data_IF_107366902953
#
_entry.id   IF_107366902953
#
_cell.length_a   1.000
_cell.length_b   1.000
_cell.length_c   1.000
_cell.angle_alpha   90.00
_cell.angle_beta   90.00
_cell.angle_gamma   90.00
#
_symmetry.space_group_name_H-M   'P 1'
#
loop_
_entity.id
_entity.type
_entity.pdbx_description
1 polymer ?
#
# COMPACT_ATOMS: atom_id res chain seq x y z
N UNK A 1 49.85 1.73 -4.82
CA UNK A 1 50.95 2.65 -5.69
C UNK A 1 49.58 2.24 -6.86
N UNK A 2 48.12 2.99 -7.32
CA UNK A 2 47.35 3.17 -8.32
C UNK A 2 47.32 3.01 -9.70
N UNK A 3 47.78 2.26 -10.49
CA UNK A 3 48.20 2.06 -11.77
C UNK A 3 47.16 2.88 -12.54
N UNK A 4 47.96 3.64 -13.55
CA UNK A 4 46.94 4.61 -14.34
C UNK A 4 45.97 3.60 -15.35
N UNK A 5 44.76 3.81 -15.72
CA UNK A 5 43.95 3.03 -17.16
C UNK A 5 44.89 3.32 -17.96
N UNK A 6 45.19 2.24 -19.09
CA UNK A 6 45.55 2.44 -20.62
C UNK A 6 44.58 2.88 -21.17
N UNK A 7 44.94 3.59 -21.97
CA UNK A 7 44.02 4.53 -23.14
C UNK A 7 43.46 4.90 -23.04
N UNK A 8 43.10 5.73 -21.73
CA UNK A 8 42.42 6.66 -21.83
C UNK A 8 43.26 8.09 -22.10
N UNK A 9 42.59 9.19 -22.89
CA UNK A 9 43.40 10.47 -22.77
C UNK A 9 43.29 10.88 -22.07
N UNK A 10 42.97 10.87 -20.75
CA UNK A 10 43.55 11.97 -19.92
C UNK A 10 44.20 11.17 -18.96
N UNK A 11 45.15 10.27 -18.77
CA UNK A 11 45.90 9.46 -17.92
C UNK A 11 46.64 9.43 -16.65
N UNK A 12 46.15 11.00 -16.23
CA UNK A 12 46.49 11.89 -14.82
C UNK A 12 45.61 11.98 -14.23
N UNK A 13 44.07 11.94 -14.97
CA UNK A 13 43.20 12.17 -13.83
C UNK A 13 41.70 11.12 -13.13
N UNK A 14 41.78 9.83 -13.88
CA UNK A 14 40.89 9.04 -13.19
C UNK A 14 42.00 7.66 -12.37
N UNK A 15 41.81 7.70 -11.42
CA UNK A 15 42.40 6.34 -10.73
C UNK A 15 41.79 5.22 -10.70
N UNK A 16 42.32 3.86 -10.55
CA UNK A 16 40.86 2.72 -9.92
C UNK A 16 40.13 3.81 -8.16
N UNK A 17 40.49 3.83 -7.95
CA UNK A 17 39.93 4.53 -6.43
C UNK A 17 38.80 5.49 -6.78
N UNK A 18 38.56 6.11 -8.04
CA UNK A 18 37.45 7.14 -8.46
C UNK A 18 36.13 6.21 -9.70
N UNK A 19 37.17 5.07 -10.44
CA UNK A 19 36.17 4.31 -10.27
C UNK A 19 35.15 3.22 -9.23
N UNK A 20 35.86 3.05 -8.27
CA UNK A 20 35.36 2.36 -6.95
C UNK A 20 34.19 3.40 -6.47
N UNK A 21 34.61 4.07 -6.32
CA UNK A 21 33.96 5.76 -5.65
C UNK A 21 32.79 6.13 -6.69
N UNK A 22 32.94 5.59 -8.04
CA UNK A 22 32.19 5.88 -9.48
C UNK A 22 31.06 4.59 -8.96
N UNK A 23 31.42 3.35 -8.70
CA UNK A 23 30.34 2.11 -8.83
C UNK A 23 29.52 2.10 -7.41
N UNK A 24 29.94 3.17 -6.38
CA UNK A 24 29.53 3.31 -4.84
C UNK A 24 28.56 3.93 -5.14
N UNK A 25 28.25 4.89 -6.15
CA UNK A 25 27.95 6.25 -6.22
C UNK A 25 28.11 7.67 -5.41
N UNK A 26 29.28 7.07 -4.90
CA UNK A 26 30.08 8.26 -4.39
C UNK A 26 31.48 9.38 -4.89
N UNK A 27 30.91 8.56 -6.65
CA UNK A 27 32.40 9.95 -7.38
C UNK A 27 31.84 11.11 -7.38
N UNK A 28 33.13 12.10 -7.75
CA UNK A 28 32.42 13.65 -8.14
C UNK A 28 32.09 13.71 -9.29
N UNK A 29 31.23 14.87 -9.38
CA UNK A 29 30.81 15.45 -11.03
C UNK A 29 31.46 15.11 -12.10
N UNK A 30 32.75 15.20 -11.88
CA UNK A 30 33.44 15.49 -13.29
C UNK A 30 34.24 14.13 -13.67
N UNK A 31 34.20 12.86 -12.62
CA UNK A 31 34.64 11.45 -12.43
C UNK A 31 33.17 10.66 -13.29
N UNK A 32 32.59 11.22 -12.93
CA UNK A 32 31.23 10.58 -13.57
C UNK A 32 30.92 11.07 -14.52
N UNK A 33 31.07 12.24 -15.04
CA UNK A 33 31.29 12.98 -16.73
C UNK A 33 31.99 12.36 -17.76
N UNK A 34 33.33 12.33 -16.96
CA UNK A 34 33.87 11.71 -17.87
C UNK A 34 33.98 10.30 -18.23
N UNK A 35 33.09 9.16 -17.26
CA UNK A 35 32.58 8.30 -17.77
C UNK A 35 32.05 7.69 -18.64
N UNK A 36 31.03 8.46 -18.63
CA UNK A 36 30.11 8.94 -20.00
C UNK A 36 30.56 9.24 -21.57
N UNK A 37 32.13 9.80 -21.26
CA UNK A 37 32.33 10.70 -22.11
C UNK A 37 33.92 9.35 -22.85
N UNK A 38 34.02 8.55 -21.72
CA UNK A 38 35.49 7.86 -21.90
C UNK A 38 35.03 6.22 -21.86
N UNK A 39 35.00 5.85 -23.12
CA UNK A 39 35.07 4.31 -23.44
C UNK A 39 35.66 3.22 -22.88
N UNK A 40 36.98 3.90 -23.09
CA UNK A 40 37.94 3.02 -22.05
C UNK A 40 37.71 2.99 -20.50
N UNK A 41 37.84 3.99 -19.52
CA UNK A 41 37.34 4.41 -18.53
C UNK A 41 36.25 3.59 -18.27
N UNK A 42 35.23 2.97 -18.98
CA UNK A 42 33.72 3.08 -18.89
C UNK A 42 34.12 1.15 -19.05
N UNK A 43 34.83 0.86 -19.55
CA UNK A 43 35.05 -0.77 -19.70
C UNK A 43 35.85 -1.48 -18.83
N UNK A 44 36.79 -0.27 -18.53
CA UNK A 44 37.27 -0.36 -17.16
C UNK A 44 36.67 -0.95 -15.80
N UNK A 45 35.43 0.19 -15.57
CA UNK A 45 34.76 0.20 -14.73
C UNK A 45 33.51 -1.11 -14.48
N UNK A 46 33.63 -1.59 -15.63
CA UNK A 46 32.89 -2.87 -16.05
C UNK A 46 33.95 -3.86 -15.10
N UNK A 47 34.68 -4.14 -16.00
CA UNK A 47 35.57 -5.70 -14.99
C UNK A 47 35.83 -4.87 -14.24
N UNK A 48 36.22 -3.63 -13.16
CA UNK A 48 36.32 -3.46 -11.61
C UNK A 48 35.07 -4.07 -10.94
N UNK A 49 33.74 -3.73 -11.24
CA UNK A 49 32.47 -3.87 -10.69
C UNK A 49 32.39 -5.99 -10.91
N UNK A 50 32.70 -6.24 -12.18
CA UNK A 50 32.45 -7.77 -12.44
C UNK A 50 33.79 -8.29 -11.27
N UNK A 51 35.00 -7.83 -11.36
CA UNK A 51 35.72 -8.65 -10.49
C UNK A 51 35.21 -8.14 -9.05
N UNK A 52 34.92 -7.44 -8.66
CA UNK A 52 34.05 -7.03 -7.48
C UNK A 52 32.66 -7.85 -6.72
N UNK A 53 32.45 -8.29 -7.53
CA UNK A 53 30.93 -9.15 -7.79
C UNK A 53 31.47 -10.57 -7.52
N UNK A 54 32.54 -11.11 -8.40
CA UNK A 54 33.64 -12.54 -7.52
C UNK A 54 33.38 -12.59 -6.35
N UNK A 55 33.85 -11.63 -6.10
CA UNK A 55 35.19 -11.06 -4.52
C UNK A 55 34.01 -11.30 -3.70
N UNK A 56 32.72 -10.72 -4.00
CA UNK A 56 31.70 -10.02 -2.71
C UNK A 56 31.07 -11.55 -3.26
N UNK A 57 30.99 -12.59 -4.14
CA UNK A 57 30.17 -13.81 -4.12
C UNK A 57 30.47 -14.70 -3.18
N UNK A 58 32.39 -14.34 -2.92
CA UNK A 58 33.20 -15.41 -2.35
C UNK A 58 33.02 -15.10 -0.89
N UNK A 59 32.16 -14.00 -0.63
CA UNK A 59 31.54 -13.75 1.47
C UNK A 59 30.47 -15.13 1.19
N UNK A 60 31.00 -15.60 2.70
CA UNK A 60 30.03 -16.41 3.04
C UNK A 60 28.89 -15.91 2.95
N UNK A 61 27.49 -16.21 2.47
CA UNK A 61 26.05 -15.97 2.95
C UNK A 61 25.89 -16.63 4.25
N UNK A 62 26.86 -17.26 5.20
CA UNK A 62 26.93 -17.44 6.49
C UNK A 62 26.49 -16.32 7.13
N UNK A 63 27.17 -15.37 6.59
CA UNK A 63 27.41 -13.44 8.01
C UNK A 63 25.85 -12.81 7.05
N UNK A 64 25.14 -13.38 6.06
CA UNK A 64 23.98 -12.60 5.82
C UNK A 64 22.51 -12.82 6.42
N UNK A 65 21.87 -12.23 7.10
CA UNK A 65 20.76 -12.10 7.37
C UNK A 65 19.57 -13.03 6.93
N UNK A 66 19.23 -14.34 7.53
CA UNK A 66 18.34 -14.99 7.18
C UNK A 66 17.11 -14.15 6.16
N UNK A 67 16.65 -14.97 5.02
CA UNK A 67 15.65 -14.40 4.21
C UNK A 67 14.19 -13.95 4.62
N UNK A 68 13.69 -14.43 5.77
CA UNK A 68 13.01 -13.83 6.60
C UNK A 68 13.02 -12.71 7.32
N UNK A 69 14.20 -12.20 7.63
CA UNK A 69 14.40 -11.27 7.89
C UNK A 69 14.50 -10.22 7.54
N UNK A 70 14.42 -10.45 5.73
CA UNK A 70 14.67 -9.06 5.00
C UNK A 70 12.67 -9.25 4.48
N UNK A 71 12.06 -10.05 4.89
CA UNK A 71 10.58 -9.94 4.21
C UNK A 71 10.21 -9.65 5.37
N UNK A 72 10.12 -10.05 6.57
CA UNK A 72 9.59 -9.03 7.83
C UNK A 72 10.00 -7.49 8.07
N UNK A 73 11.47 -6.79 7.29
CA UNK A 73 11.89 -5.91 7.38
C UNK A 73 11.21 -4.82 6.37
N UNK A 74 10.73 -5.32 5.21
CA UNK A 74 9.80 -4.89 4.16
C UNK A 74 8.35 -4.92 4.65
N UNK A 75 7.99 -5.73 5.23
CA UNK A 75 6.65 -5.83 5.96
C UNK A 75 6.37 -4.40 7.64
N UNK A 76 7.39 -4.29 7.55
CA UNK A 76 7.38 -3.30 9.09
C UNK A 76 7.18 -4.29 10.11
N UNK A 77 7.82 -5.31 9.95
CA UNK A 77 7.21 -6.36 11.39
C UNK A 77 8.55 -6.50 12.39
N UNK A 78 9.17 -5.84 11.95
CA UNK A 78 10.77 -5.66 13.10
C UNK A 78 10.87 -4.86 14.15
N UNK A 79 11.21 -5.25 15.02
CA UNK A 79 11.33 -4.44 16.47
C UNK A 79 12.97 -3.24 15.70
N UNK A 80 12.77 -2.16 16.61
CA UNK A 80 13.60 -1.10 16.22
C UNK A 80 15.01 -1.81 16.28
N UNK A 81 15.49 -2.58 17.02
CA UNK A 81 16.68 -3.68 17.59
C UNK A 81 17.34 -4.37 16.23
N UNK A 82 16.26 -5.10 16.06
CA UNK A 82 16.43 -6.11 14.43
C UNK A 82 16.60 -5.25 13.64
N UNK A 83 15.80 -3.78 13.48
CA UNK A 83 16.05 -3.11 12.08
C UNK A 83 17.55 -2.56 11.84
N UNK A 84 17.88 -1.99 13.15
CA UNK A 84 18.92 -1.35 12.96
C UNK A 84 20.22 -1.98 12.48
N UNK A 85 20.16 -3.51 13.32
CA UNK A 85 20.70 -4.52 13.20
C UNK A 85 21.26 -4.82 11.35
N UNK A 86 19.71 -4.86 10.71
CA UNK A 86 19.95 -5.33 9.14
C UNK A 86 20.31 -3.88 8.33
N UNK A 87 20.03 -3.05 8.90
CA UNK A 87 20.01 -1.93 7.88
C UNK A 87 21.72 -1.50 8.05
N UNK A 88 22.38 -1.81 8.85
CA UNK A 88 24.01 -1.84 8.94
C UNK A 88 24.15 -2.68 8.13
N UNK A 89 23.73 -3.88 7.84
CA UNK A 89 24.32 -4.94 7.11
C UNK A 89 24.37 -4.28 5.82
N UNK A 90 23.18 -3.50 4.99
CA UNK A 90 22.98 -3.13 3.55
C UNK A 90 24.40 -2.32 2.98
N UNK A 91 24.87 -1.92 3.82
CA UNK A 91 26.36 -1.05 3.12
C UNK A 91 27.11 -1.96 2.35
N UNK A 92 27.28 -3.19 3.26
CA UNK A 92 28.59 -4.00 3.08
C UNK A 92 27.82 -5.03 2.22
N UNK A 93 26.85 -5.47 1.96
CA UNK A 93 26.56 -6.88 1.16
C UNK A 93 25.42 -6.48 -0.05
N UNK A 94 26.43 -6.56 -1.21
CA UNK A 94 24.98 -6.01 -2.55
C UNK A 94 24.47 -7.32 -2.35
N UNK A 95 24.11 -8.55 -1.95
CA UNK A 95 23.37 -9.55 -2.10
C UNK A 95 21.74 -9.43 -1.66
N UNK A 96 22.48 -9.37 -0.84
CA UNK A 96 20.92 -8.42 0.73
C UNK A 96 20.50 -7.06 -0.45
N UNK A 97 21.38 -6.19 -0.77
CA UNK A 97 20.44 -5.65 -1.65
C UNK A 97 19.75 -5.77 -2.60
N UNK A 98 20.12 -6.68 -3.32
CA UNK A 98 19.89 -7.44 -4.65
C UNK A 98 18.33 -8.01 -4.68
N UNK A 99 18.68 -9.10 -2.93
CA UNK A 99 17.03 -9.54 -2.50
C UNK A 99 16.34 -8.72 -2.27
N UNK A 100 16.72 -7.36 -1.29
CA UNK A 100 15.36 -6.29 -1.04
C UNK A 100 14.79 -5.33 -2.12
N UNK A 101 15.74 -5.20 -3.37
CA UNK A 101 14.89 -4.49 -4.31
C UNK A 101 14.22 -5.55 -5.46
N UNK A 102 14.63 -6.62 -5.19
CA UNK A 102 13.49 -8.17 -5.78
C UNK A 102 12.18 -7.74 -4.70
N UNK A 103 12.02 -7.97 -3.56
CA UNK A 103 11.35 -7.49 -2.60
C UNK A 103 9.71 -6.48 -2.68
N UNK A 104 10.91 -5.26 -3.13
CA UNK A 104 10.36 -4.22 -3.55
C UNK A 104 9.48 -4.03 -4.68
N UNK A 105 10.19 -4.66 -6.17
CA UNK A 105 10.16 -4.67 -7.29
C UNK A 105 8.63 -5.69 -7.17
N UNK A 106 8.74 -6.92 -6.51
CA UNK A 106 7.37 -7.53 -6.26
C UNK A 106 6.17 -7.19 -5.72
N UNK A 107 6.33 -5.83 -5.06
CA UNK A 107 5.12 -5.08 -4.53
C UNK A 107 5.10 -4.01 -5.49
N UNK A 108 5.30 -3.80 -6.36
CA UNK A 108 5.19 -2.48 -7.10
C UNK A 108 3.65 -3.06 -8.66
N UNK A 109 3.96 -4.16 -8.44
CA UNK A 109 3.02 -5.34 -9.32
C UNK A 109 1.91 -5.83 -8.74
N UNK A 110 1.67 -5.36 -7.37
CA UNK A 110 0.88 -6.20 -6.47
C UNK A 110 -0.11 -4.71 -6.83
N UNK A 111 -1.65 -4.88 -6.66
CA UNK A 111 -2.43 -3.49 -6.34
C UNK A 111 -2.39 -3.52 -5.19
N UNK A 112 -2.78 -2.15 -4.45
CA UNK A 112 -2.67 -1.75 -3.30
C UNK A 112 -3.76 -2.80 -2.62
N UNK A 113 -2.81 -2.93 -0.94
CA UNK A 113 -3.96 -3.61 -0.53
C UNK A 113 -5.06 -3.43 0.05
N UNK A 114 -6.24 -3.89 -0.16
CA UNK A 114 -7.54 -3.73 0.05
C UNK A 114 -7.68 -3.59 1.33
N UNK A 115 -8.54 -2.59 2.00
CA UNK A 115 -8.60 -2.21 3.57
C UNK A 115 -9.00 -3.55 4.04
N UNK A 116 -9.78 -4.56 3.52
CA UNK A 116 -9.73 -5.62 4.20
C UNK A 116 -8.17 -6.58 4.58
N UNK A 117 -7.60 -6.63 3.80
CA UNK A 117 -6.17 -6.71 3.84
C UNK A 117 -5.19 -5.94 4.79
N UNK A 118 -5.29 -4.74 4.61
CA UNK A 118 -4.72 -3.82 5.84
C UNK A 118 -5.47 -4.52 7.29
N UNK A 119 -6.60 -4.23 7.25
CA UNK A 119 -7.09 -4.95 8.48
C UNK A 119 -6.59 -6.20 9.02
N UNK A 120 -6.79 -6.80 7.77
CA UNK A 120 -6.46 -8.61 8.66
C UNK A 120 -5.01 -8.36 9.05
N UNK A 121 -4.30 -8.20 8.25
CA UNK A 121 -2.97 -7.61 9.11
C UNK A 121 -2.49 -7.05 10.88
N UNK A 122 -3.88 -6.34 10.36
CA UNK A 122 -3.60 -6.15 12.30
C UNK A 122 -4.69 -6.55 13.83
N UNK A 123 -4.72 -8.10 13.26
CA UNK A 123 -5.45 -8.92 14.00
C UNK A 123 -6.59 -8.73 14.14
N UNK A 124 -7.13 -7.80 13.66
CA UNK A 124 -8.47 -7.51 13.71
C UNK A 124 -9.54 -8.41 13.31
N UNK A 125 -11.15 -9.03 13.73
CA UNK A 125 -11.81 -9.52 13.40
C UNK A 125 -12.73 -8.93 11.91
N UNK A 126 -12.41 -9.24 10.72
CA UNK A 126 -13.32 -8.56 9.90
C UNK A 126 -14.45 -9.23 9.10
N UNK A 127 -15.68 -8.67 8.98
CA UNK A 127 -16.93 -9.27 8.59
C UNK A 127 -16.86 -8.37 7.06
N UNK A 128 -16.97 -9.16 5.54
CA UNK A 128 -17.43 -8.59 4.42
C UNK A 128 -18.48 -8.68 4.30
N UNK A 129 -19.34 -7.80 4.63
CA UNK A 129 -20.77 -7.61 3.95
C UNK A 129 -21.09 -8.00 2.63
N UNK A 130 -22.09 -8.88 2.46
CA UNK A 130 -22.20 -8.96 1.18
C UNK A 130 -23.66 -8.76 0.59
N UNK A 131 -24.06 -8.18 -1.03
CA UNK A 131 -24.82 -7.44 -0.98
C UNK A 131 -26.28 -8.72 -1.20
N UNK A 132 -27.17 -8.49 -0.64
CA UNK A 132 -28.52 -9.44 -1.20
C UNK A 132 -29.16 -8.39 -2.13
N UNK A 133 -29.39 -9.29 -3.60
CA UNK A 133 -30.12 -9.08 -4.11
C UNK A 133 -31.46 -9.06 -3.96
N UNK A 134 -32.44 -7.65 -4.07
CA UNK A 134 -33.63 -7.84 -3.89
C UNK A 134 -34.41 -9.29 -4.23
N UNK A 135 -35.14 -9.77 -3.62
CA UNK A 135 -36.09 -10.95 -3.87
C UNK A 135 -37.60 -10.34 -4.26
N UNK A 136 -37.46 -9.30 -5.44
CA UNK A 136 -38.86 -8.78 -5.40
C UNK A 136 -38.98 -8.24 -6.64
N UNK A 137 -40.17 -8.41 -7.79
CA UNK A 137 -40.51 -7.77 -8.79
C UNK A 137 -40.35 -6.67 -8.72
N UNK A 138 -39.50 -5.71 -9.94
CA UNK A 138 -39.48 -3.77 -9.75
C UNK A 138 -40.97 -3.31 -9.58
N UNK A 139 -40.85 -2.48 -8.43
CA UNK A 139 -42.12 -1.77 -8.11
C UNK A 139 -42.51 -0.74 -8.78
N UNK A 140 -43.46 -0.28 -9.77
CA UNK A 140 -43.41 0.83 -10.10
C UNK A 140 -42.80 1.85 -9.61
N UNK A 141 -42.26 2.97 -10.41
CA UNK A 141 -41.67 4.24 -9.74
C UNK A 141 -42.64 5.18 -10.13
N UNK A 142 -43.27 5.78 -9.14
CA UNK A 142 -43.79 7.22 -9.10
C UNK A 142 -42.98 8.54 -9.73
N UNK A 143 -43.67 8.73 -10.98
CA UNK A 143 -43.02 9.96 -11.91
C UNK A 143 -42.97 10.83 -10.86
N UNK A 144 -41.86 11.72 -10.22
CA UNK A 144 -41.65 12.65 -9.47
C UNK A 144 -41.03 12.68 -8.09
N UNK A 145 -40.66 11.56 -7.54
CA UNK A 145 -39.52 11.14 -6.78
C UNK A 145 -38.25 11.25 -7.32
N UNK A 146 -37.24 12.32 -6.12
CA UNK A 146 -35.80 11.67 -6.57
C UNK A 146 -35.53 10.15 -6.56
N UNK A 147 -34.66 9.27 -6.99
CA UNK A 147 -34.80 8.12 -7.07
C UNK A 147 -33.79 7.87 -5.89
N UNK A 148 -34.60 7.34 -4.51
CA UNK A 148 -33.78 7.16 -3.87
C UNK A 148 -32.64 5.44 -4.15
N UNK A 149 -31.77 5.61 -4.05
CA UNK A 149 -31.15 3.94 -4.11
C UNK A 149 -30.72 3.56 -2.76
N UNK A 150 -31.59 2.34 -3.02
CA UNK A 150 -31.17 1.11 -1.79
C UNK A 150 -30.29 0.09 -1.63
N UNK A 151 -29.51 0.03 -0.62
CA UNK A 151 -28.89 -1.62 -0.71
C UNK A 151 -28.78 -1.79 0.52
N UNK A 152 -29.43 -3.60 0.22
CA UNK A 152 -29.14 -4.20 1.51
C UNK A 152 -28.34 -5.32 1.73
N UNK A 153 -26.86 -5.02 2.77
CA UNK A 153 -26.22 -5.85 3.12
C UNK A 153 -26.32 -6.99 3.85
N UNK A 154 -25.69 -8.08 4.21
CA UNK A 154 -25.68 -8.86 5.68
C UNK A 154 -24.45 -9.68 5.53
N UNK A 155 -23.96 -9.41 7.28
CA UNK A 155 -22.55 -10.19 7.18
C UNK A 155 -23.21 -10.85 8.98
N UNK A 156 -22.36 -11.84 9.22
CA UNK A 156 -22.16 -13.06 10.20
C UNK A 156 -23.57 -12.10 11.64
N UNK A 157 -25.09 -12.46 11.64
CA UNK A 157 -25.30 -12.01 12.19
C UNK A 157 -25.98 -10.80 12.63
N UNK A 158 -25.76 -9.49 11.54
CA UNK A 158 -25.94 -8.06 11.50
C UNK A 158 -26.66 -8.23 9.87
N UNK A 159 -27.60 -7.07 9.35
CA UNK A 159 -28.12 -6.58 8.63
C UNK A 159 -27.70 -5.39 8.59
N UNK A 160 -26.96 -4.97 7.43
CA UNK A 160 -27.21 -3.51 7.13
C UNK A 160 -27.71 -2.75 5.71
N UNK A 161 -28.44 -1.57 6.29
CA UNK A 161 -29.87 -1.03 4.78
C UNK A 161 -28.99 0.14 4.93
N UNK A 162 -28.32 0.38 3.50
CA UNK A 162 -28.21 1.83 3.14
C UNK A 162 -29.36 2.40 2.45
N UNK A 163 -29.37 3.55 2.48
CA UNK A 163 -30.23 4.31 1.25
C UNK A 163 -29.20 5.52 0.82
N UNK A 164 -29.30 6.33 -0.84
CA UNK A 164 -29.15 7.10 -0.77
C UNK A 164 -29.72 8.23 -1.49
N UNK A 165 -29.92 9.26 -1.34
CA UNK A 165 -30.89 10.24 -1.78
C UNK A 165 -29.78 11.79 -2.46
N UNK A 166 -29.64 11.52 -3.51
CA UNK A 166 -28.92 12.16 -4.77
C UNK A 166 -29.69 13.70 -4.35
N UNK A 167 -28.78 14.92 -4.46
CA UNK A 167 -29.27 16.12 -4.26
C UNK A 167 -29.65 16.89 -5.75
N UNK A 168 -30.60 17.70 -6.04
CA UNK A 168 -30.74 18.11 -7.14
C UNK A 168 -29.73 18.86 -7.76
N UNK A 169 -29.50 19.12 -9.01
CA UNK A 169 -28.76 19.87 -9.52
C UNK A 169 -27.24 19.38 -9.70
N UNK A 170 -26.71 18.16 -9.43
CA UNK A 170 -25.56 17.10 -8.84
C UNK A 170 -24.79 17.75 -7.88
N UNK A 171 -25.67 18.41 -6.98
CA UNK A 171 -24.78 18.51 -5.82
C UNK A 171 -24.20 17.29 -4.49
N UNK A 172 -23.87 17.21 -3.57
CA UNK A 172 -23.58 16.21 -3.03
C UNK A 172 -24.97 15.66 -2.17
N UNK A 173 -24.65 14.12 -2.41
CA UNK A 173 -25.93 13.92 -1.69
C UNK A 173 -26.27 13.69 -0.14
N UNK A 174 -26.83 12.54 0.39
CA UNK A 174 -26.89 11.98 1.64
C UNK A 174 -27.06 10.33 1.89
N UNK A 175 -26.22 10.26 2.45
CA UNK A 175 -26.23 8.86 2.45
C UNK A 175 -26.56 8.39 4.26
N UNK A 176 -27.93 7.32 3.79
CA UNK A 176 -28.02 6.67 5.04
C UNK A 176 -28.44 5.60 5.55
N UNK A 177 -27.65 5.13 6.98
CA UNK A 177 -27.99 3.71 6.77
C UNK A 177 -28.06 3.14 8.56
N UNK A 178 -28.87 1.97 8.29
CA UNK A 178 -29.34 1.07 9.52
C UNK A 178 -28.73 -0.04 9.89
N UNK A 179 -27.75 0.17 10.77
CA UNK A 179 -27.29 -1.67 10.98
C UNK A 179 -28.62 -1.86 12.20
N UNK A 180 -28.86 -3.17 11.59
CA UNK A 180 -29.55 -4.30 12.92
C UNK A 180 -28.21 -5.30 13.31
N UNK A 181 -28.87 -5.96 14.47
CA UNK A 181 -28.03 -7.15 14.82
C UNK A 181 -29.28 -7.87 14.72
N UNK A 182 -28.94 -9.23 15.06
CA UNK A 182 -29.79 -10.61 15.49
C UNK A 182 -30.39 -10.77 16.58
N UNK A 183 -29.29 -10.00 18.00
CA UNK A 183 -29.70 -10.22 18.94
C UNK A 183 -30.41 -8.85 19.75
N UNK A 184 -30.69 -8.21 18.77
CA UNK A 184 -31.12 -6.67 19.13
C UNK A 184 -30.29 -5.19 19.42
N UNK A 185 -29.40 -5.72 20.26
CA UNK A 185 -28.50 -4.91 20.47
C UNK A 185 -27.57 -4.88 19.51
N UNK A 186 -27.03 -3.31 19.95
CA UNK A 186 -25.52 -3.36 18.88
C UNK A 186 -24.39 -2.71 20.15
N UNK A 187 -23.28 -3.62 20.29
CA UNK A 187 -22.28 -3.26 20.95
C UNK A 187 -21.41 -1.72 20.70
N UNK A 188 -21.78 -1.06 21.46
CA UNK A 188 -20.97 0.35 21.37
C UNK A 188 -20.06 0.52 22.48
N UNK A 189 -18.84 1.72 21.96
CA UNK A 189 -19.50 2.60 21.05
C UNK A 189 -19.14 1.82 19.20
N UNK A 190 -20.11 2.29 18.43
CA UNK A 190 -19.73 2.17 17.20
C UNK A 190 -20.08 3.38 16.09
N UNK A 191 -19.18 3.14 14.99
CA UNK A 191 -18.68 4.34 14.52
C UNK A 191 -18.85 3.88 12.96
N UNK A 192 -19.05 4.61 12.20
CA UNK A 192 -19.05 4.71 10.65
C UNK A 192 -17.92 5.61 9.69
N UNK A 193 -17.18 5.20 8.70
CA UNK A 193 -16.61 5.83 7.89
C UNK A 193 -16.89 5.72 6.39
N UNK A 194 -17.17 6.63 5.71
CA UNK A 194 -16.80 6.55 4.35
C UNK A 194 -15.73 6.90 3.81
N UNK A 195 -14.69 5.88 2.90
CA UNK A 195 -13.49 6.09 2.26
C UNK A 195 -13.43 6.23 1.02
N UNK A 196 -12.69 6.50 -0.12
CA UNK A 196 -12.05 7.05 -1.36
C UNK A 196 -11.20 6.51 -1.12
N UNK A 197 -10.31 5.74 -1.94
CA UNK A 197 -8.50 5.29 -2.24
C UNK A 197 -8.16 5.72 -0.94
N UNK A 198 -8.43 5.05 0.12
CA UNK A 198 -8.15 4.99 1.65
C UNK A 198 -8.06 6.71 2.32
N UNK A 199 -9.03 7.82 1.87
CA UNK A 199 -8.52 9.03 2.09
C UNK A 199 -10.24 9.13 2.84
N UNK A 200 -10.51 9.13 4.27
CA UNK A 200 -11.98 9.38 4.66
C UNK A 200 -12.78 10.96 4.50
N UNK A 201 -13.54 10.56 3.93
CA UNK A 201 -14.31 11.56 3.15
C UNK A 201 -15.88 11.96 4.17
N UNK A 202 -16.30 11.10 5.19
CA UNK A 202 -16.85 10.94 5.80
C UNK A 202 -17.10 10.39 6.93
N UNK A 203 -17.24 10.68 8.38
CA UNK A 203 -17.72 10.03 9.71
C UNK A 203 -19.33 9.93 10.31
N UNK A 204 -19.83 9.22 10.91
CA UNK A 204 -20.70 9.47 11.86
C UNK A 204 -20.78 8.93 13.22
N UNK A 205 -21.27 8.45 14.08
CA UNK A 205 -21.14 7.98 15.06
C UNK A 205 -22.36 6.84 15.04
N UNK A 206 -22.99 5.56 14.60
CA UNK A 206 -23.85 5.13 14.73
C UNK A 206 -24.55 4.68 16.65
N UNK A 207 -25.56 5.12 16.18
CA UNK A 207 -26.55 4.98 17.51
C UNK A 207 -26.84 4.10 17.90
N UNK A 208 -27.67 4.22 19.64
CA UNK A 208 -28.32 3.01 20.02
C UNK A 208 -28.94 2.47 19.01
N UNK A 209 -29.93 2.79 18.04
CA UNK A 209 -30.54 2.00 17.34
C UNK A 209 -30.18 1.71 15.79
N UNK A 210 -28.97 1.67 15.94
CA UNK A 210 -27.69 1.98 14.49
C UNK A 210 -28.45 2.50 13.58
N UNK A 211 -28.91 3.81 13.51
CA UNK A 211 -28.61 4.63 12.82
C UNK A 211 -27.23 5.08 12.51
N UNK A 212 -27.22 5.73 11.20
CA UNK A 212 -26.14 6.81 10.85
C UNK A 212 -26.43 7.82 9.55
N UNK A 213 -26.03 9.16 9.55
CA UNK A 213 -26.35 9.70 8.52
C UNK A 213 -25.08 10.49 8.35
N UNK A 214 -24.26 10.06 7.04
CA UNK A 214 -23.36 10.97 6.21
C UNK A 214 -23.53 11.95 5.20
N UNK A 215 -23.52 13.26 5.27
CA UNK A 215 -24.48 14.34 4.38
C UNK A 215 -23.16 14.96 3.84
N UNK A 216 -23.36 15.13 2.46
CA UNK A 216 -22.36 15.72 1.34
C UNK A 216 -21.60 14.75 0.39
N UNK A 217 -22.30 13.79 0.38
CA UNK A 217 -21.11 12.53 -0.12
C UNK A 217 -21.67 12.77 -1.50
N UNK A 218 -20.78 12.95 -2.48
CA UNK A 218 -20.67 13.39 -3.92
C UNK A 218 -20.44 12.26 -4.53
N UNK A 219 -21.98 11.70 -5.88
CA UNK A 219 -21.48 10.51 -6.58
C UNK A 219 -20.25 10.40 -6.71
N UNK A 220 -20.05 8.50 -6.06
CA UNK A 220 -18.29 8.35 -6.78
C UNK A 220 -18.81 6.52 -6.23
N UNK A 221 -17.80 5.73 -6.28
CA UNK A 221 -16.97 4.37 -5.95
C UNK A 221 -16.42 4.69 -4.50
N UNK A 222 -17.10 4.25 -3.54
CA UNK A 222 -17.02 4.42 -2.21
C UNK A 222 -16.91 2.89 -1.15
N UNK A 223 -15.22 2.91 -0.06
CA UNK A 223 -16.13 1.73 0.88
C UNK A 223 -16.88 2.33 2.14
N UNK A 224 -17.35 1.55 2.09
CA UNK A 224 -18.00 1.85 3.91
C UNK A 224 -17.20 0.96 4.93
N UNK A 225 -16.92 1.02 6.13
CA UNK A 225 -16.06 1.35 6.79
C UNK A 225 -16.94 1.09 8.45
N UNK A 226 -17.45 -0.23 9.10
CA UNK A 226 -18.28 0.10 10.07
C UNK A 226 -17.52 -0.35 11.16
N UNK A 227 -16.94 0.16 12.35
CA UNK A 227 -15.89 -0.15 13.47
C UNK A 227 -17.42 -0.08 14.71
N UNK A 228 -17.16 -1.32 15.14
CA UNK A 228 -17.78 -1.73 16.17
C UNK A 228 -16.45 -2.39 17.37
N UNK A 229 -16.98 -2.49 18.64
CA UNK A 229 -15.99 -3.09 19.60
C UNK A 229 -14.86 -3.80 19.41
N UNK A 230 -15.91 -5.11 18.87
CA UNK A 230 -15.07 -6.63 18.84
C UNK A 230 -14.79 -6.64 17.27
N UNK A 231 -15.23 -6.18 16.17
CA UNK A 231 -15.19 -6.43 15.03
C UNK A 231 -15.39 -4.93 14.31
N UNK A 232 -15.09 -5.51 12.66
CA UNK A 232 -14.76 -4.36 11.35
C UNK A 232 -16.10 -4.77 10.76
N UNK A 233 -17.47 -4.26 9.95
CA UNK A 233 -17.97 -4.93 8.90
C UNK A 233 -17.11 -3.84 7.61
N UNK A 234 -17.09 -4.49 7.13
CA UNK A 234 -16.45 -3.45 5.47
C UNK A 234 -17.61 -3.52 4.35
N UNK A 235 -18.01 -3.08 3.95
CA UNK A 235 -19.03 -2.80 2.08
C UNK A 235 -17.55 -2.67 1.24
N UNK A 236 -16.69 -3.64 0.78
CA UNK A 236 -15.54 -3.34 -0.25
C UNK A 236 -16.38 -2.61 -0.96
N UNK A 237 -17.28 -2.45 -1.90
CA UNK A 237 -17.81 -1.57 -3.09
C UNK A 237 -19.06 -1.47 -2.96
N UNK A 238 -18.93 0.13 -2.63
CA UNK A 238 -20.73 0.74 -3.04
C UNK A 238 -20.54 1.86 -3.62
N UNK A 239 -21.45 1.88 -4.78
CA UNK A 239 -21.25 2.50 -5.79
C UNK A 239 -22.42 3.86 -6.05
N UNK A 240 -22.20 4.88 -5.67
CA UNK A 240 -23.54 6.04 -5.38
C UNK A 240 -23.52 6.72 -6.62
N UNK A 241 -24.22 6.28 -7.66
CA UNK A 241 -24.80 6.77 -8.84
C UNK A 241 -26.08 8.04 -8.75
N UNK A 242 -25.68 9.15 -9.34
CA UNK A 242 -26.54 9.99 -9.78
C UNK A 242 -28.00 9.89 -10.81
#
# INVERSE_FOLDING_TARGET
MSSPIPGCSALDRIRTSDLLAALDGEAAVDIVQHLTQCGACREAAVALATELAMLHAMVPRSACPAAEAWLRYHEHLLDEAEQVQLTAHLPTCSACRDELALLAEATLDLPAPTLIERLRASGQRILEALPQMPRGLPLPVVRGEAAEQTWNYQVEGFQLLLSYTPALAGAAGSLRGMLQSATGLLPQPAQVSLQRAAEVLAEDVIDEFGYFNLGYVPPDHYQLLLTLPELKIVVAELNLSA
#
